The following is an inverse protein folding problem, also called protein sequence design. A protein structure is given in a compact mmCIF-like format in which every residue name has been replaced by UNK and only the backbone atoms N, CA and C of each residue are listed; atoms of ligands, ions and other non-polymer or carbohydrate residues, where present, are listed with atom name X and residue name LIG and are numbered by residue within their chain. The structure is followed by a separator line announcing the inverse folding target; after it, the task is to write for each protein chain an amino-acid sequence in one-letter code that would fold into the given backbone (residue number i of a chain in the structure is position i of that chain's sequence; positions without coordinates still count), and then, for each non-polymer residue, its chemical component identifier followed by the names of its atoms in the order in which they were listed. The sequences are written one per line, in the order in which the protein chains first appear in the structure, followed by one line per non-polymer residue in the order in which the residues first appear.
data_IF_661003900835
#
_entry.id   IF_661003900835
#
_cell.length_a   1.000
_cell.length_b   1.000
_cell.length_c   1.000
_cell.angle_alpha   90.00
_cell.angle_beta   90.00
_cell.angle_gamma   90.00
#
_symmetry.space_group_name_H-M   'P 1'
#
loop_
_entity.id
_entity.type
_entity.pdbx_description
1 polymer ?
#
# COMPACT_ATOMS: atom_id res chain seq x y z
N UNK A 1 -2.94 -16.81 -14.69
CA UNK A 1 -2.56 -16.54 -13.84
C UNK A 1 -1.97 -17.36 -12.42
N UNK A 2 -1.13 -17.12 -11.89
CA UNK A 2 -0.88 -18.38 -10.89
C UNK A 2 -1.97 -18.37 -9.25
N UNK A 3 -2.74 -19.11 -8.88
CA UNK A 3 -3.29 -18.92 -8.08
C UNK A 3 -2.42 -18.35 -6.46
N UNK A 4 -2.63 -17.66 -6.00
CA UNK A 4 -2.07 -16.98 -4.76
C UNK A 4 -2.73 -17.86 -3.83
N UNK A 5 -2.07 -18.72 -3.46
CA UNK A 5 -2.56 -19.73 -2.27
C UNK A 5 -2.93 -19.78 -0.45
N UNK A 6 -1.57 -18.13 -0.47
CA UNK A 6 -1.51 -17.32 0.79
C UNK A 6 -2.33 -16.70 1.08
N UNK A 7 -2.60 -16.94 2.44
CA UNK A 7 -3.60 -16.26 3.29
C UNK A 7 -3.52 -14.75 3.50
N UNK A 8 -3.89 -13.96 3.83
CA UNK A 8 -3.75 -12.30 3.77
C UNK A 8 -3.07 -12.39 5.52
N UNK A 9 -2.88 -13.19 6.25
CA UNK A 9 -1.72 -13.08 7.03
C UNK A 9 -0.82 -13.64 7.38
N UNK A 10 -0.69 -14.63 5.81
CA UNK A 10 1.08 -15.31 5.63
C UNK A 10 1.75 -14.22 4.22
N UNK A 11 0.62 -13.40 3.91
CA UNK A 11 1.42 -12.51 2.63
C UNK A 11 1.82 -11.16 4.23
N UNK A 12 1.28 -11.12 5.16
CA UNK A 12 1.90 -9.79 5.77
C UNK A 12 2.99 -10.38 7.14
N UNK A 13 2.87 -11.59 7.22
CA UNK A 13 4.26 -12.01 8.01
C UNK A 13 5.30 -11.83 7.22
N UNK A 14 5.35 -12.54 5.30
CA UNK A 14 6.07 -12.02 4.61
C UNK A 14 6.99 -10.72 4.47
N UNK A 15 5.67 -9.75 4.27
CA UNK A 15 5.91 -8.20 4.04
C UNK A 15 6.85 -8.04 5.31
N UNK A 16 6.62 -8.32 6.74
CA UNK A 16 7.40 -8.06 7.98
C UNK A 16 8.50 -8.78 8.12
N UNK A 17 8.64 -10.21 7.78
CA UNK A 17 10.16 -10.93 7.63
C UNK A 17 11.16 -9.92 6.95
N UNK A 18 10.26 -9.31 5.66
CA UNK A 18 11.52 -8.88 4.40
C UNK A 18 11.60 -7.64 4.69
N UNK A 19 11.07 -6.56 5.72
CA UNK A 19 11.26 -5.51 6.15
C UNK A 19 12.05 -5.79 6.99
N UNK A 20 12.28 -6.53 8.22
CA UNK A 20 12.79 -6.90 9.00
C UNK A 20 14.20 -6.91 8.52
N UNK A 21 14.69 -8.06 7.06
CA UNK A 21 16.04 -8.20 6.88
C UNK A 21 16.59 -7.14 6.28
N UNK A 22 15.44 -6.19 5.87
CA UNK A 22 16.04 -4.71 5.34
C UNK A 22 16.30 -3.91 6.31
N UNK A 23 16.46 -3.97 7.80
CA UNK A 23 16.49 -3.11 8.71
C UNK A 23 15.62 -2.45 9.29
N UNK A 24 14.62 -2.30 8.58
CA UNK A 24 13.21 -1.88 9.01
C UNK A 24 12.34 -2.46 10.01
N UNK A 25 11.32 -2.06 10.71
CA UNK A 25 10.16 -2.35 11.54
C UNK A 25 8.72 -1.74 10.94
N UNK A 26 8.03 -2.60 10.80
CA UNK A 26 6.58 -2.34 10.20
C UNK A 26 5.53 -2.34 11.80
N UNK A 27 5.19 -0.84 11.71
CA UNK A 27 3.80 -0.25 12.69
C UNK A 27 2.84 -0.73 12.57
N UNK A 28 2.05 -0.64 13.19
CA UNK A 28 0.64 -1.48 13.87
C UNK A 28 0.17 -0.65 12.70
N UNK A 29 0.50 0.67 12.48
CA UNK A 29 -0.70 1.42 11.29
C UNK A 29 -0.51 0.94 9.98
N UNK A 30 0.91 1.18 9.52
CA UNK A 30 1.59 0.27 8.28
C UNK A 30 0.81 -0.99 7.83
N UNK A 31 0.65 -2.04 9.28
CA UNK A 31 -0.01 -3.14 9.07
C UNK A 31 -1.02 -2.91 8.65
N UNK A 32 -2.08 -2.01 9.27
CA UNK A 32 -3.39 -2.13 9.22
C UNK A 32 -3.80 -1.71 7.80
N UNK A 33 -2.62 -0.55 7.20
CA UNK A 33 -2.75 -0.02 5.45
C UNK A 33 -2.32 -1.23 4.85
N UNK A 34 -1.66 -2.11 5.19
CA UNK A 34 -1.26 -3.23 4.01
C UNK A 34 -2.47 -4.19 4.08
N UNK A 35 -3.10 -4.55 5.30
CA UNK A 35 -4.32 -5.54 5.24
C UNK A 35 -5.40 -4.66 4.31
N UNK A 36 -5.51 -3.65 4.55
CA UNK A 36 -6.54 -2.77 3.16
C UNK A 36 -6.03 -3.06 2.13
N UNK A 37 -5.08 -3.07 1.98
CA UNK A 37 -4.87 -3.40 0.24
C UNK A 37 -4.79 -4.41 0.19
N UNK A 38 -4.32 -5.52 0.69
CA UNK A 38 -4.59 -7.31 0.88
C UNK A 38 -6.41 -7.59 0.83
N UNK A 39 -7.30 -6.62 1.29
CA UNK A 39 -8.75 -6.96 1.10
C UNK A 39 -9.36 -6.52 -0.07
N UNK A 40 -8.58 -5.34 -1.03
CA UNK A 40 -9.04 -4.49 -1.65
C UNK A 40 -9.90 -3.59 -1.82
N UNK A 41 -10.08 -3.19 -0.37
CA UNK A 41 -10.26 -1.73 0.32
C UNK A 41 -9.80 -0.53 -0.40
N UNK A 42 -8.05 -0.60 -0.26
CA UNK A 42 -7.75 0.22 -1.08
C UNK A 42 -7.02 0.05 -2.20
N UNK A 43 -6.37 0.78 -3.09
CA UNK A 43 -5.13 0.01 -4.16
C UNK A 43 -3.41 0.73 -3.38
N UNK A 44 -2.65 0.31 -4.17
CA UNK A 44 -1.47 0.45 -3.44
C UNK A 44 -0.69 1.63 -4.14
N UNK A 45 -1.75 2.85 -5.10
CA UNK A 45 -1.31 4.17 -4.83
C UNK A 45 -2.22 4.73 -3.82
N UNK A 46 -3.33 4.44 -4.09
CA UNK A 46 -3.99 5.03 -2.71
C UNK A 46 -3.35 5.27 -1.32
N UNK A 47 -2.81 3.67 -0.71
CA UNK A 47 -1.93 3.85 0.18
C UNK A 47 -0.82 4.47 0.17
N UNK A 48 0.00 4.35 -1.27
CA UNK A 48 0.95 5.16 -1.13
C UNK A 48 0.65 6.98 -1.10
N UNK A 49 -0.14 7.16 -1.18
CA UNK A 49 -0.74 8.53 -1.37
C UNK A 49 -0.96 8.88 0.29
N UNK A 50 -1.76 8.39 1.02
CA UNK A 50 -1.78 8.26 2.36
C UNK A 50 -0.87 8.64 3.11
N UNK A 51 0.14 7.86 2.55
CA UNK A 51 1.27 8.24 3.24
C UNK A 51 2.40 9.34 2.64
N UNK A 52 2.23 9.89 1.79
CA UNK A 52 3.04 11.03 1.22
C UNK A 52 2.41 12.60 2.19
N UNK A 53 0.81 12.05 2.01
CA UNK A 53 0.14 12.98 2.72
C UNK A 53 0.50 13.07 4.26
N UNK A 54 0.26 12.19 5.12
CA UNK A 54 0.72 12.06 6.12
C UNK A 54 1.95 12.40 6.99
N UNK A 55 3.12 12.56 5.63
CA UNK A 55 4.42 13.12 6.07
C UNK A 55 4.57 14.76 5.13
N UNK A 56 3.29 15.39 4.80
CA UNK A 56 3.11 16.55 4.75
C UNK A 56 3.46 17.00 3.05
N UNK A 57 3.37 15.66 2.07
CA UNK A 57 4.26 15.94 0.69
C UNK A 57 2.72 16.04 -0.16
N UNK A 58 1.72 16.20 0.77
CA UNK A 58 0.30 16.38 -0.17
C UNK A 58 0.22 16.87 -1.51
N UNK A 59 0.96 18.04 -1.54
CA UNK A 59 1.28 19.11 -2.59
C UNK A 59 2.54 18.78 -3.72
N UNK A 60 3.38 17.59 -3.47
CA UNK A 60 4.43 17.24 -3.94
C UNK A 60 3.74 16.83 -5.76
N UNK A 61 4.84 16.60 -6.60
CA UNK A 61 4.60 16.65 -8.06
C UNK A 61 4.21 14.63 -7.86
N UNK A 62 4.77 14.15 -6.97
CA UNK A 62 4.26 12.68 -6.76
C UNK A 62 3.68 12.48 -6.53
N UNK A 63 2.90 13.04 -4.97
CA UNK A 63 1.39 13.09 -5.06
C UNK A 63 0.32 13.50 -6.10
N UNK A 64 0.62 14.37 -7.12
CA UNK A 64 -0.28 14.41 -8.09
C UNK A 64 -0.25 13.22 -9.03
N UNK A 65 0.97 12.65 -8.99
CA UNK A 65 0.96 11.68 -10.12
C UNK A 65 0.24 10.50 -9.09
N UNK A 66 0.43 10.49 -8.42
CA UNK A 66 -0.10 9.47 -8.02
C UNK A 66 -2.00 9.42 -7.85
N UNK A 67 -2.41 10.86 -7.43
CA UNK A 67 -3.86 11.07 -7.75
C UNK A 67 -4.28 10.85 -9.53
N UNK A 68 -3.82 11.18 -10.15
CA UNK A 68 -4.06 10.82 -11.31
C UNK A 68 -3.83 9.41 -12.02
N UNK A 69 -3.43 8.70 -11.69
CA UNK A 69 -3.17 6.82 -11.84
C UNK A 69 -4.71 6.60 -10.89
N UNK A 70 -4.78 7.10 -9.71
CA UNK A 70 -6.11 6.42 -9.16
C UNK A 70 -7.26 7.01 -10.20
N UNK A 71 -7.32 7.84 -10.48
CA UNK A 71 -8.67 8.86 -10.88
C UNK A 71 -9.29 8.05 -12.32
N UNK A 72 -7.47 7.59 -13.01
CA UNK A 72 -7.72 6.66 -14.15
C UNK A 72 -8.34 5.12 -13.80
N UNK A 73 -7.64 4.95 -13.19
CA UNK A 73 -7.79 3.51 -12.26
C UNK A 73 -9.39 3.35 -11.90
N UNK A 74 -10.29 4.45 -11.46
CA UNK A 74 -11.83 4.21 -11.15
C UNK A 74 -12.39 4.48 -12.20
N UNK A 75 -12.18 5.40 -13.51
CA UNK A 75 -12.34 5.48 -15.07
C UNK A 75 -12.85 4.34 -15.14
N UNK A 76 -11.79 3.48 -15.21
CA UNK A 76 -11.71 2.04 -15.91
C UNK A 76 -12.65 0.42 -15.11
N UNK A 77 -13.49 1.04 -14.21
CA UNK A 77 -14.12 0.14 -13.58
C UNK A 77 -15.54 0.02 -14.00
#
# INVERSE_FOLDING_TARGET
MTTDNRTGDQKVAAVRASMTMAGHTISREQEARLRRVLRGEITGDEAALEVIESYGYGDSERAEVLRQRIAKTKDAQ
#
